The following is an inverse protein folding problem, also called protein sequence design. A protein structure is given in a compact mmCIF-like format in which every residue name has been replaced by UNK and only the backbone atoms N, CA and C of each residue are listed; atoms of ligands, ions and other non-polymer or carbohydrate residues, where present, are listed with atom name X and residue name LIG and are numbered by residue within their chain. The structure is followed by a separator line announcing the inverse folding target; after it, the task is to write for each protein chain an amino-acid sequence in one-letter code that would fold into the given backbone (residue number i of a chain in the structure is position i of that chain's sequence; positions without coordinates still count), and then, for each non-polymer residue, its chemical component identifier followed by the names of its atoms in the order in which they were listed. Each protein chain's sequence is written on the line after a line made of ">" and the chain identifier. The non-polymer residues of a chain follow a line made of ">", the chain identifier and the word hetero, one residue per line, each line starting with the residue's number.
data_IF_851543697568
#
_entry.id   IF_851543697568
#
_cell.length_a   1.000
_cell.length_b   1.000
_cell.length_c   1.000
_cell.angle_alpha   90.00
_cell.angle_beta   90.00
_cell.angle_gamma   90.00
#
_symmetry.space_group_name_H-M   'P 1'
#
loop_
_entity.id
_entity.type
_entity.pdbx_description
1 polymer ?
#
# COMPACT_ATOMS: atom_id res chain seq x y z
N UNK A 1 -11.94 31.15 -0.91
CA UNK A 1 -12.23 29.70 0.08
C UNK A 1 -11.27 28.74 -0.21
N UNK A 2 -10.09 28.70 -0.09
CA UNK A 2 -8.81 27.49 -0.24
C UNK A 2 -9.21 26.16 -0.56
N UNK A 3 -9.64 25.14 -0.83
CA UNK A 3 -10.05 24.04 -1.18
C UNK A 3 -8.68 23.03 -0.30
N UNK A 4 -8.56 22.89 0.64
CA UNK A 4 -7.44 22.45 1.14
C UNK A 4 -7.35 20.99 0.94
N UNK A 5 -6.61 20.38 -0.29
CA UNK A 5 -6.64 19.25 -0.79
C UNK A 5 -5.58 18.06 -0.24
N UNK A 6 -6.21 17.25 0.74
CA UNK A 6 -5.40 16.40 1.57
C UNK A 6 -4.38 15.53 0.56
N UNK A 7 -4.58 15.30 -0.95
CA UNK A 7 -4.05 14.43 -1.70
C UNK A 7 -2.58 15.09 -2.08
N UNK A 8 -2.03 14.14 -2.22
CA UNK A 8 -0.38 14.20 -3.22
C UNK A 8 -0.62 14.51 -4.21
N UNK A 9 0.11 15.42 -4.84
CA UNK A 9 0.54 15.52 -6.09
C UNK A 9 1.31 14.86 -6.67
N UNK A 10 1.52 14.54 -7.74
CA UNK A 10 2.10 13.31 -8.91
C UNK A 10 3.58 14.11 -8.74
N UNK A 11 4.19 15.08 -8.22
CA UNK A 11 5.78 15.41 -7.76
C UNK A 11 5.61 15.29 -5.92
N UNK A 12 4.87 15.40 -5.31
CA UNK A 12 5.07 14.98 -4.01
C UNK A 12 5.05 13.73 -3.46
N UNK A 13 4.85 13.07 -4.69
CA UNK A 13 4.52 11.09 -5.03
C UNK A 13 5.45 10.95 -5.24
N UNK A 14 6.07 11.56 -6.17
CA UNK A 14 7.68 11.65 -6.73
C UNK A 14 8.38 11.16 -5.59
N UNK A 15 8.88 12.71 -4.69
CA UNK A 15 9.57 12.64 -3.77
C UNK A 15 9.23 11.71 -2.55
N UNK A 16 8.35 11.34 -2.57
CA UNK A 16 7.41 10.16 -1.47
C UNK A 16 8.43 8.91 -1.71
N UNK A 17 8.35 8.39 -2.91
CA UNK A 17 8.67 7.27 -3.52
C UNK A 17 10.51 7.37 -3.61
N UNK A 18 10.60 8.24 -3.87
CA UNK A 18 12.19 8.93 -3.91
C UNK A 18 12.89 8.41 -2.38
N UNK A 19 12.44 9.30 -1.54
CA UNK A 19 12.21 8.92 -0.04
C UNK A 19 12.60 7.31 0.35
N UNK A 20 11.21 6.41 -0.23
CA UNK A 20 11.15 5.25 0.11
C UNK A 20 12.19 4.26 -0.30
N UNK A 21 12.58 4.32 -1.57
CA UNK A 21 13.49 3.56 -2.69
C UNK A 21 14.91 4.28 -1.48
N UNK A 22 15.25 4.94 -0.94
CA UNK A 22 16.73 5.37 0.28
C UNK A 22 16.36 4.49 1.46
N UNK A 23 15.31 3.89 1.78
CA UNK A 23 15.13 3.70 3.42
C UNK A 23 16.22 2.73 3.66
N UNK A 24 16.76 1.80 2.82
CA UNK A 24 17.74 0.70 3.20
C UNK A 24 18.74 1.28 3.04
N UNK A 25 19.46 1.98 2.56
CA UNK A 25 20.91 2.37 1.88
C UNK A 25 21.37 3.42 2.96
N UNK A 26 20.16 4.56 3.39
CA UNK A 26 20.43 6.08 3.75
C UNK A 26 19.76 6.38 4.85
N UNK A 27 19.30 5.55 5.49
CA UNK A 27 18.26 5.68 6.74
C UNK A 27 17.78 4.59 7.96
N UNK A 28 18.88 3.57 7.44
CA UNK A 28 18.67 2.72 8.65
C UNK A 28 17.81 1.58 9.00
N UNK A 29 16.82 1.81 7.62
CA UNK A 29 15.92 0.49 7.75
C UNK A 29 16.39 -0.86 7.30
N UNK A 30 15.88 -1.69 7.96
CA UNK A 30 15.98 -3.10 7.42
C UNK A 30 15.69 -3.18 6.06
N UNK A 31 15.97 -4.05 5.25
CA UNK A 31 15.59 -4.17 3.82
C UNK A 31 14.06 -4.28 3.93
N UNK A 32 13.45 -5.99 4.55
CA UNK A 32 12.31 -5.87 4.32
C UNK A 32 11.38 -5.27 5.35
N UNK A 33 11.75 -4.03 5.80
CA UNK A 33 10.64 -2.95 6.84
C UNK A 33 10.50 -1.89 5.25
N UNK A 34 11.74 -1.90 4.62
CA UNK A 34 12.00 -0.60 3.25
C UNK A 34 10.72 -1.25 2.36
N UNK A 35 10.91 -2.81 2.38
CA UNK A 35 10.47 -3.66 1.06
C UNK A 35 8.74 -3.42 1.21
N UNK A 36 8.53 -3.24 2.46
CA UNK A 36 7.07 -3.90 2.58
C UNK A 36 6.20 -2.50 3.02
N UNK A 37 7.09 -1.13 3.18
CA UNK A 37 6.80 0.28 3.11
C UNK A 37 6.51 0.35 1.96
N UNK A 38 7.68 0.46 0.54
CA UNK A 38 7.25 0.48 -0.67
C UNK A 38 5.93 -0.27 -1.12
N UNK A 39 5.82 -1.36 -0.86
CA UNK A 39 4.60 -2.06 -1.28
C UNK A 39 3.36 -1.43 -0.75
N UNK A 40 3.21 -1.10 0.03
CA UNK A 40 1.73 -0.71 0.77
C UNK A 40 1.87 0.94 0.24
N UNK A 41 2.78 1.86 -0.28
CA UNK A 41 3.05 2.84 -0.86
C UNK A 41 2.41 2.76 -2.10
N UNK A 42 3.22 1.98 -3.24
CA UNK A 42 2.81 1.27 -4.45
C UNK A 42 1.12 1.29 -4.57
N UNK A 43 0.87 0.29 -3.94
CA UNK A 43 -0.24 -0.45 -3.78
C UNK A 43 -1.65 -0.14 -3.05
N UNK A 44 -1.59 1.01 -2.19
CA UNK A 44 -2.39 1.67 -1.49
C UNK A 44 -2.83 2.61 -2.73
N UNK A 45 -1.63 3.71 -3.14
CA UNK A 45 -2.15 4.51 -4.14
C UNK A 45 -2.18 3.75 -5.50
N UNK A 46 -2.44 3.10 -5.64
CA UNK A 46 -2.72 2.01 -6.97
C UNK A 46 -4.49 2.19 -6.91
N UNK A 47 -4.50 1.29 -5.50
CA UNK A 47 -5.81 1.18 -5.51
C UNK A 47 -6.97 1.67 -4.56
N UNK A 48 -6.53 2.74 -3.76
CA UNK A 48 -6.95 3.21 -3.36
C UNK A 48 -7.75 3.35 -1.98
N UNK A 49 -7.24 2.03 -1.78
CA UNK A 49 -7.29 1.30 -0.30
C UNK A 49 -7.10 1.34 1.13
N UNK A 50 -7.27 1.48 1.89
CA UNK A 50 -6.36 1.56 3.37
C UNK A 50 -5.46 0.44 3.30
N UNK A 51 -4.08 0.54 3.97
CA UNK A 51 -3.54 -0.72 4.54
C UNK A 51 -4.16 -1.76 5.62
N UNK A 52 -4.78 -1.24 6.16
CA UNK A 52 -5.75 -1.67 7.20
C UNK A 52 -6.99 -3.05 6.33
N UNK A 53 -6.85 -2.47 5.18
CA UNK A 53 -8.29 -3.05 4.75
C UNK A 53 -7.84 -4.34 4.06
N UNK A 54 -6.71 -4.31 3.42
CA UNK A 54 -5.57 -5.47 3.08
C UNK A 54 -5.31 -6.34 3.96
N UNK A 55 -6.00 -6.29 5.75
CA UNK A 55 -5.18 -6.91 6.58
C UNK A 55 -6.39 -8.74 6.91
N UNK A 56 -5.73 -9.15 6.27
CA UNK A 56 -6.49 -10.84 6.10
C UNK A 56 -6.77 -11.52 4.70
N UNK A 57 -6.59 -10.48 3.67
CA UNK A 57 -6.41 -10.73 2.42
C UNK A 57 -5.01 -11.44 2.11
N UNK A 58 -5.26 -12.98 1.29
CA UNK A 58 -4.58 -14.01 1.07
C UNK A 58 -4.49 -13.42 -0.66
N UNK A 59 -3.71 -14.21 -0.96
CA UNK A 59 -3.18 -14.66 -2.61
C UNK A 59 -4.40 -15.32 -3.23
N UNK A 60 -5.16 -15.99 -2.63
CA UNK A 60 -6.28 -16.54 -2.85
C UNK A 60 -7.33 -15.92 -3.20
N UNK A 61 -7.90 -14.80 -2.53
CA UNK A 61 -8.92 -13.68 -3.10
C UNK A 61 -8.43 -13.37 -3.96
N UNK A 62 -7.40 -13.13 -4.58
CA UNK A 62 -7.26 -12.64 -6.19
C UNK A 62 -7.72 -13.36 -7.19
N UNK A 63 -8.50 -12.59 -8.58
CA UNK A 63 -9.04 -13.29 -9.20
C UNK A 63 -8.95 -12.66 -10.39
N UNK A 64 -9.18 -13.24 -11.39
CA UNK A 64 -9.34 -12.36 -12.69
C UNK A 64 -10.43 -12.88 -13.50
N UNK A 65 -11.22 -11.82 -13.84
CA UNK A 65 -12.46 -11.60 -14.64
C UNK A 65 -12.28 -12.41 -15.84
N UNK A 66 -13.59 -12.75 -16.93
CA UNK A 66 -13.58 -13.30 -17.79
C UNK A 66 -13.25 -12.28 -19.04
N UNK A 67 -12.90 -11.02 -18.96
CA UNK A 67 -11.74 -9.99 -19.49
C UNK A 67 -10.37 -9.84 -18.97
N UNK A 68 -10.21 -10.50 -18.30
CA UNK A 68 -8.66 -10.41 -18.47
C UNK A 68 -8.07 -9.56 -16.95
N UNK A 69 -9.15 -8.79 -16.70
CA UNK A 69 -8.71 -7.99 -15.28
C UNK A 69 -8.27 -8.66 -14.02
N UNK A 70 -7.66 -7.88 -12.59
CA UNK A 70 -7.19 -8.74 -11.65
C UNK A 70 -8.19 -7.96 -11.06
N UNK A 71 -8.68 -8.64 -9.75
CA UNK A 71 -9.48 -7.92 -8.37
C UNK A 71 -8.80 -8.76 -7.57
N UNK A 72 -9.20 -8.18 -6.18
CA UNK A 72 -8.58 -8.74 -4.75
C UNK A 72 -10.29 -8.12 -4.28
N UNK A 73 -10.57 -9.49 -3.07
CA UNK A 73 -11.27 -9.23 -2.51
C UNK A 73 -10.84 -9.08 -0.88
N UNK A 74 -11.78 -8.00 -0.87
CA UNK A 74 -11.03 -7.56 0.30
C UNK A 74 -12.43 -8.01 1.91
N UNK A 75 -12.38 -8.27 2.97
CA UNK A 75 -13.57 -7.47 3.63
C UNK A 75 -13.23 -6.40 4.47
N UNK A 76 -14.40 -5.87 4.18
CA UNK A 76 -14.63 -4.34 4.42
C UNK A 76 -14.90 -3.83 6.04
N UNK A 77 -14.88 -2.71 7.03
CA UNK A 77 -15.91 -2.58 7.97
C UNK A 77 -16.98 -3.00 8.07
N UNK A 78 -17.36 -4.00 8.83
CA UNK A 78 -18.76 -4.58 8.97
C UNK A 78 -18.91 -5.93 8.15
N UNK A 79 -17.75 -6.81 7.76
CA UNK A 79 -17.37 -8.24 7.60
C UNK A 79 -18.39 -7.98 6.19
N UNK A 80 -18.09 -6.75 5.31
CA UNK A 80 -18.41 -6.84 4.08
C UNK A 80 -17.91 -7.43 3.24
N UNK A 81 -18.27 -8.26 2.19
CA UNK A 81 -16.81 -8.79 1.08
C UNK A 81 -17.21 -7.38 -0.03
N UNK A 82 -15.96 -6.39 -0.26
CA UNK A 82 -15.48 -5.81 -1.20
C UNK A 82 -14.79 -5.88 -2.35
N UNK A 83 -14.64 -5.93 -3.87
CA UNK A 83 -14.09 -5.97 -4.84
C UNK A 83 -13.65 -4.98 -4.77
N UNK A 84 -11.88 -5.16 -5.17
CA UNK A 84 -11.04 -4.10 -5.43
C UNK A 84 -10.08 -4.24 -6.93
N UNK A 85 -10.36 -3.02 -7.74
CA UNK A 85 -9.67 -3.86 -8.92
C UNK A 85 -8.16 -3.36 -8.75
N UNK A 86 -7.46 -4.57 -9.45
CA UNK A 86 -6.11 -4.25 -9.40
C UNK A 86 -5.14 -4.00 -10.72
N UNK A 87 -4.92 -2.36 -10.74
CA UNK A 87 -4.68 -1.96 -12.52
C UNK A 87 -3.19 -2.41 -12.57
N UNK A 88 -2.73 -2.37 -13.79
CA UNK A 88 -1.03 -2.98 -13.85
C UNK A 88 -0.15 -2.24 -12.80
N UNK A 89 -0.30 -1.27 -12.21
CA UNK A 89 0.38 -0.25 -10.55
C UNK A 89 0.68 -1.27 -9.72
N UNK A 90 -0.75 -1.69 -9.63
CA UNK A 90 -1.00 -2.59 -8.43
C UNK A 90 -0.29 -3.99 -8.76
N UNK A 91 -0.56 -4.53 -9.61
CA UNK A 91 -0.47 -5.92 -9.98
C UNK A 91 1.45 -6.08 -9.62
N UNK A 92 2.08 -5.59 -10.67
CA UNK A 92 3.41 -5.07 -10.31
C UNK A 92 4.16 -4.85 -9.28
N UNK A 93 3.82 -3.91 -8.41
CA UNK A 93 3.81 -3.40 -7.11
C UNK A 93 3.82 -4.96 -6.12
N UNK A 94 2.50 -5.80 -6.09
CA UNK A 94 2.58 -7.18 -5.95
C UNK A 94 3.43 -8.23 -6.30
N UNK A 95 3.61 -7.78 -7.42
CA UNK A 95 4.56 -9.06 -8.02
C UNK A 95 6.23 -8.39 -7.18
N UNK A 96 6.71 -7.30 -7.68
CA UNK A 96 7.83 -7.08 -6.79
C UNK A 96 7.83 -7.10 -5.25
N UNK A 97 6.54 -7.25 -4.98
CA UNK A 97 6.57 -7.26 -2.88
C UNK A 97 6.55 -9.19 -3.10
N UNK A 98 6.24 -10.03 -3.81
CA UNK A 98 6.20 -11.05 -3.47
C UNK A 98 7.89 -11.75 -3.71
N UNK A 99 8.41 -11.46 -4.80
CA UNK A 99 9.73 -11.54 -5.28
C UNK A 99 10.72 -10.77 -4.39
N UNK A 100 10.31 -9.88 -3.78
CA UNK A 100 10.86 -9.26 -2.32
C UNK A 100 11.48 -9.93 -1.51
N UNK A 101 9.86 -10.94 -0.77
CA UNK A 101 9.64 -12.04 -0.18
C UNK A 101 10.13 -13.25 -0.54
N UNK A 102 10.86 -13.63 -1.71
CA UNK A 102 11.37 -14.84 -2.23
C UNK A 102 10.39 -15.57 -2.29
N UNK A 103 8.79 -14.90 -2.61
CA UNK A 103 7.68 -16.14 -3.01
C UNK A 103 7.48 -15.64 -4.78
N UNK A 104 7.34 -16.74 -5.54
CA UNK A 104 6.62 -16.45 -6.93
C UNK A 104 5.64 -15.56 -7.32
N UNK A 105 6.65 -14.67 -7.66
CA UNK A 105 5.48 -13.50 -8.31
C UNK A 105 4.16 -13.66 -9.33
N UNK A 106 4.33 -15.19 -10.12
CA UNK A 106 3.28 -15.56 -11.24
C UNK A 106 1.97 -16.50 -10.24
N UNK A 107 0.81 -16.12 -10.78
CA UNK A 107 -0.01 -16.55 -9.72
C UNK A 107 -0.72 -18.14 -9.71
N UNK A 108 0.04 -18.83 -10.84
CA UNK A 108 -0.29 -20.36 -11.15
C UNK A 108 0.33 -21.23 -10.00
N UNK A 109 1.72 -20.06 -9.19
CA UNK A 109 2.54 -20.69 -8.51
C UNK A 109 1.93 -20.26 -6.64
N UNK A 110 0.80 -19.34 -7.00
CA UNK A 110 0.54 -18.89 -5.13
C UNK A 110 -0.07 -20.16 -4.41
N UNK A 111 0.58 -19.71 -3.52
CA UNK A 111 -0.26 -20.35 -2.46
C UNK A 111 -1.31 -19.52 -1.73
N UNK A 112 -2.77 -20.44 -1.99
CA UNK A 112 -4.05 -19.29 -1.86
C UNK A 112 -4.06 -18.94 -0.58
N UNK A 113 -3.12 -19.40 1.12
CA UNK A 113 -3.05 -18.57 2.08
C UNK A 113 -2.22 -17.74 2.29
N UNK A 114 -1.06 -17.73 1.47
CA UNK A 114 -0.06 -16.56 1.73
C UNK A 114 -1.04 -14.91 1.80
N UNK A 115 -0.42 -14.25 2.76
CA UNK A 115 -1.12 -13.23 3.00
C UNK A 115 -0.66 -12.06 1.96
N UNK A 116 -1.10 -11.03 1.36
CA UNK A 116 -0.62 -10.14 0.51
C UNK A 116 0.34 -9.32 1.02
N UNK A 117 0.17 -9.10 2.22
CA UNK A 117 0.35 -8.12 3.18
C UNK A 117 1.22 -8.78 4.00
N UNK A 118 2.50 -9.25 3.79
CA UNK A 118 3.31 -10.24 4.74
C UNK A 118 3.90 -9.68 6.55
N UNK A 119 4.09 -10.62 7.28
CA UNK A 119 4.54 -10.07 8.77
C UNK A 119 5.86 -9.13 8.40
N UNK A 120 6.06 -8.13 8.85
CA UNK A 120 7.38 -7.42 9.02
C UNK A 120 8.39 -8.24 9.29
N UNK A 121 8.43 -9.02 10.42
CA UNK A 121 9.23 -9.67 11.21
C UNK A 121 8.96 -11.09 10.10
N UNK A 122 10.21 -11.50 9.77
CA UNK A 122 10.32 -12.83 8.50
C UNK A 122 10.46 -14.06 9.43
N UNK A 123 9.88 -14.47 10.90
CA UNK A 123 9.91 -14.99 11.48
C UNK A 123 8.90 -15.44 12.82
N UNK A 124 7.64 -14.84 12.15
CA UNK A 124 6.84 -15.62 13.06
C UNK A 124 5.46 -15.31 11.94
N UNK A 125 4.43 -16.64 11.55
CA UNK A 125 3.43 -16.41 11.19
C UNK A 125 2.06 -16.08 12.05
N UNK A 126 2.66 -14.56 12.80
CA UNK A 126 1.59 -13.73 13.53
C UNK A 126 1.51 -12.76 12.46
N UNK A 127 0.19 -12.17 12.73
CA UNK A 127 -0.27 -11.09 12.04
C UNK A 127 0.42 -10.03 12.69
N UNK A 128 0.76 -8.82 11.77
CA UNK A 128 1.24 -7.97 12.35
C UNK A 128 0.38 -7.10 13.15
N UNK A 129 0.40 -6.60 14.05
CA UNK A 129 -0.63 -5.59 14.99
C UNK A 129 -0.68 -4.29 14.52
N UNK A 130 -2.30 -4.17 13.83
CA UNK A 130 -2.16 -2.72 13.55
C UNK A 130 -1.26 -1.57 13.79
N UNK A 131 -0.91 -1.44 14.74
CA UNK A 131 -0.27 -0.44 15.65
C UNK A 131 1.19 -0.27 15.11
N UNK A 132 1.90 -1.89 15.06
CA UNK A 132 2.97 -2.15 14.38
C UNK A 132 3.05 -1.06 12.98
N UNK A 133 2.10 -1.70 12.14
CA UNK A 133 2.20 -1.23 10.64
C UNK A 133 1.87 0.85 10.84
N UNK A 134 1.02 1.14 12.22
CA UNK A 134 0.79 2.05 12.04
C UNK A 134 2.25 3.37 11.86
N UNK A 135 2.93 2.44 13.44
CA UNK A 135 4.19 2.74 13.74
C UNK A 135 4.97 2.89 12.46
N UNK A 136 5.31 2.07 12.00
CA UNK A 136 6.36 2.30 10.71
C UNK A 136 5.96 3.00 9.41
N UNK A 137 4.80 3.30 9.33
CA UNK A 137 4.19 4.79 8.35
C UNK A 137 4.57 5.82 9.09
N UNK A 138 4.35 6.25 10.48
CA UNK A 138 4.87 7.65 11.36
C UNK A 138 6.36 8.00 11.45
N UNK A 139 6.88 6.49 11.11
CA UNK A 139 8.54 7.10 11.42
C UNK A 139 9.02 6.94 9.83
N UNK A 140 8.56 7.03 8.64
CA UNK A 140 9.12 6.95 7.91
C UNK A 140 8.64 8.58 7.71
N UNK A 141 7.18 9.10 7.75
CA UNK A 141 7.23 10.40 6.95
C UNK A 141 7.55 11.12 8.38
N UNK A 142 8.24 10.87 9.89
CA UNK A 142 8.58 11.81 10.42
C UNK A 142 10.20 11.46 9.90
N UNK A 143 11.00 10.93 9.45
CA UNK A 143 11.91 10.62 8.51
C UNK A 143 12.55 11.74 7.47
N UNK A 144 11.05 11.55 6.31
CA UNK A 144 10.69 12.89 5.31
C UNK A 144 10.86 14.38 6.14
N UNK A 145 11.12 14.42 7.23
CA UNK A 145 10.75 15.64 8.41
C UNK A 145 11.77 16.48 8.12
N UNK A 146 13.26 15.53 8.10
CA UNK A 146 14.71 16.71 7.98
C UNK A 146 14.53 16.45 6.80
N UNK A 147 14.11 16.99 5.59
CA UNK A 147 14.75 16.89 4.22
C UNK A 147 12.91 17.58 3.65
N UNK A 148 12.16 17.94 4.22
CA UNK A 148 10.59 17.97 3.51
C UNK A 148 9.66 19.14 3.85
N UNK A 149 8.70 19.54 2.51
CA UNK A 149 7.92 20.44 2.66
C UNK A 149 7.24 20.61 4.08
N UNK A 150 6.47 21.81 4.79
CA UNK A 150 5.77 21.86 5.62
C UNK A 150 4.13 21.41 5.44
N UNK A 151 4.33 21.25 3.97
CA UNK A 151 2.83 20.81 4.05
C UNK A 151 2.45 19.16 3.78
N UNK A 152 3.55 18.64 4.25
CA UNK A 152 3.74 16.84 4.51
C UNK A 152 3.37 16.80 5.87
N UNK A 153 4.35 17.62 6.83
CA UNK A 153 3.93 17.52 8.48
C UNK A 153 2.18 17.86 8.70
N UNK A 154 1.26 18.77 8.02
CA UNK A 154 0.24 18.82 7.89
C UNK A 154 -1.06 17.69 7.80
N UNK A 155 -0.36 16.61 6.49
CA UNK A 155 -1.15 15.78 6.13
C UNK A 155 -0.81 14.62 7.17
N UNK A 156 0.92 13.89 7.18
CA UNK A 156 0.93 12.76 8.19
C UNK A 156 0.13 13.09 9.78
N UNK A 157 0.21 13.89 10.40
CA UNK A 157 -0.42 14.30 11.76
C UNK A 157 -2.23 14.32 11.18
N UNK A 158 -2.25 13.98 10.17
CA UNK A 158 -4.18 14.13 9.96
C UNK A 158 -4.52 12.44 10.01
N UNK A 159 -3.68 11.56 9.96
CA UNK A 159 -3.88 10.11 10.15
C UNK A 159 -4.74 9.34 8.95
N UNK A 160 -5.17 9.85 8.47
CA UNK A 160 -6.63 9.35 7.68
C UNK A 160 -7.37 9.32 6.41
N UNK A 161 -6.19 10.10 5.57
CA UNK A 161 -7.28 10.91 3.93
C UNK A 161 -5.75 11.11 3.10
N UNK A 162 -4.83 10.82 3.67
CA UNK A 162 -3.88 11.14 3.24
C UNK A 162 -3.91 10.05 1.45
N UNK A 163 -4.16 8.83 1.46
CA UNK A 163 -4.47 8.12 0.40
C UNK A 163 -5.84 8.06 -0.45
N UNK A 164 -6.76 8.32 0.40
CA UNK A 164 -8.24 8.26 -0.13
C UNK A 164 -8.14 9.55 -1.53
N UNK A 165 -7.43 10.36 -1.46
CA UNK A 165 -7.20 12.02 -2.37
C UNK A 165 -6.62 12.09 -3.37
N UNK A 166 -5.26 11.05 -3.50
CA UNK A 166 -4.73 10.71 -4.57
C UNK A 166 -5.55 10.13 -5.59
N UNK A 167 -6.55 9.08 -5.19
CA UNK A 167 -7.41 8.36 -6.59
C UNK A 167 -7.78 9.57 -7.05
N UNK A 168 -8.31 10.42 -6.81
CA UNK A 168 -9.39 11.44 -7.33
C UNK A 168 -9.29 11.55 -8.80
N UNK A 169 -8.10 11.59 -9.16
CA UNK A 169 -7.80 12.24 -10.48
C UNK A 169 -7.49 11.38 -11.45
N UNK A 170 -7.51 9.85 -11.36
CA UNK A 170 -7.44 8.87 -12.38
C UNK A 170 -8.49 8.49 -13.17
N UNK A 171 -8.90 8.80 -14.45
CA UNK A 171 -9.91 8.56 -15.41
C UNK A 171 -10.88 7.71 -15.01
N UNK A 172 -10.67 6.77 -14.34
CA UNK A 172 -11.29 5.17 -14.62
C UNK A 172 -12.20 4.26 -13.23
N UNK A 173 -11.77 5.63 -11.85
CA UNK A 173 -12.85 5.61 -11.08
C UNK A 173 -14.11 5.97 -10.66
N UNK A 174 -15.26 5.41 -11.04
CA UNK A 174 -16.43 5.72 -11.11
C UNK A 174 -17.18 4.65 -10.61
N UNK A 175 -18.48 4.90 -9.89
CA UNK A 175 -18.80 3.82 -8.79
C UNK A 175 -20.14 2.85 -8.75
N UNK A 176 -19.66 1.57 -8.36
CA UNK A 176 -20.56 0.46 -8.08
C UNK A 176 -21.89 0.72 -8.13
N UNK A 177 -22.79 0.44 -9.12
CA UNK A 177 -24.06 -0.66 -8.39
C UNK A 177 -23.64 -1.45 -7.68
#
# INVERSE_FOLDING_TARGET
>A
MLKTSHAFSEGDWALVRTIADGLEWSYGWSAAAAQWLRFLLDFGYATGQRASEFVGATLGHVETDPRGDYWLRVTGKGKKLARVALPPLAWDALARYLADRGLPPTQLHWRPETPVVGNLETDSSSAISSVRRWMVMLRFFHQGDRGGSRAARRKAASGESALDAAHARHPRARPWC
#
